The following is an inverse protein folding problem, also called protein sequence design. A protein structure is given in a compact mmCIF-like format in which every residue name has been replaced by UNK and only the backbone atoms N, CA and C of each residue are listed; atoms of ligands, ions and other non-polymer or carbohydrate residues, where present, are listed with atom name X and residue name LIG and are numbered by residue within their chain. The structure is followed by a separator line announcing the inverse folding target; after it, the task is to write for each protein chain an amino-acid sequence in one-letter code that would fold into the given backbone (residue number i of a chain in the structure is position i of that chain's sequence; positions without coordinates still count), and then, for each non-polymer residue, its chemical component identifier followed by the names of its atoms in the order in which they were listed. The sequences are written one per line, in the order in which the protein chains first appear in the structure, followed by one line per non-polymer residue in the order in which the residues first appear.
data_IF_772924125270
#
_entry.id   IF_772924125270
#
_cell.length_a   1.000
_cell.length_b   1.000
_cell.length_c   1.000
_cell.angle_alpha   90.00
_cell.angle_beta   90.00
_cell.angle_gamma   90.00
#
_symmetry.space_group_name_H-M   'P 1'
#
loop_
_entity.id
_entity.type
_entity.pdbx_description
1 polymer ?
#
# COMPACT_ATOMS: atom_id res chain seq x y z
N UNK A 1 -4.99 14.77 -21.74
CA UNK A 1 -3.68 15.43 -21.50
C UNK A 1 -2.16 14.49 -21.70
N UNK A 2 -1.32 15.03 -22.28
CA UNK A 2 -0.34 14.23 -22.64
C UNK A 2 0.55 12.92 -21.73
N UNK A 3 0.85 12.07 -22.27
CA UNK A 3 1.30 11.10 -21.45
C UNK A 3 2.27 11.96 -20.55
N UNK A 4 2.37 11.57 -19.60
CA UNK A 4 3.95 11.78 -19.03
C UNK A 4 5.07 10.89 -18.55
N UNK A 5 6.05 11.03 -19.46
CA UNK A 5 7.13 9.84 -19.24
C UNK A 5 8.37 10.16 -18.18
N UNK A 6 8.83 9.60 -17.31
CA UNK A 6 10.13 9.57 -16.76
C UNK A 6 11.05 8.51 -17.19
N UNK A 7 12.19 8.39 -17.66
CA UNK A 7 13.09 7.78 -17.73
C UNK A 7 14.15 8.23 -16.76
N UNK A 8 14.65 6.59 -16.40
CA UNK A 8 15.51 6.79 -15.17
C UNK A 8 17.02 5.98 -16.01
N UNK A 9 17.86 6.27 -16.06
CA UNK A 9 18.84 6.00 -16.34
C UNK A 9 19.69 4.34 -15.91
N UNK A 10 20.52 3.92 -16.53
CA UNK A 10 20.67 2.34 -16.04
C UNK A 10 21.94 2.89 -14.90
N UNK A 11 21.80 2.36 -13.92
CA UNK A 11 22.77 2.09 -12.97
C UNK A 11 22.91 3.80 -11.97
N UNK A 12 21.46 4.19 -12.20
CA UNK A 12 21.20 5.66 -11.58
C UNK A 12 21.21 4.80 -9.46
N UNK A 13 21.91 5.31 -8.92
CA UNK A 13 22.25 5.58 -7.70
C UNK A 13 21.61 6.86 -6.96
N UNK A 14 20.50 7.29 -6.81
CA UNK A 14 20.13 8.25 -5.69
C UNK A 14 19.90 7.82 -4.93
N UNK A 15 19.98 8.93 -3.48
CA UNK A 15 19.63 8.33 -2.22
C UNK A 15 18.63 9.28 -1.99
N UNK A 16 18.29 10.39 -2.62
CA UNK A 16 17.30 11.93 -2.95
C UNK A 16 15.50 11.29 -3.53
N UNK A 17 14.89 11.26 -2.79
CA UNK A 17 13.57 11.19 -3.55
C UNK A 17 12.78 11.85 -4.80
N UNK A 18 12.87 11.20 -6.11
CA UNK A 18 12.16 12.01 -7.23
C UNK A 18 11.03 12.38 -6.92
N UNK A 19 10.18 13.04 -6.81
CA UNK A 19 8.77 13.87 -6.95
C UNK A 19 8.44 13.81 -8.30
N UNK A 20 6.99 12.55 -8.43
CA UNK A 20 6.38 12.87 -9.56
C UNK A 20 5.21 13.94 -9.26
N UNK A 21 5.21 15.10 -9.98
CA UNK A 21 4.18 16.00 -10.05
C UNK A 21 3.04 15.67 -11.24
N UNK A 22 2.18 15.79 -10.22
CA UNK A 22 0.72 15.49 -11.08
C UNK A 22 -0.20 14.40 -11.17
N UNK A 23 -1.79 14.43 -11.36
CA UNK A 23 -2.28 13.19 -11.57
C UNK A 23 -2.92 13.35 -13.26
N UNK A 24 -2.90 12.00 -13.81
CA UNK A 24 -3.24 11.66 -14.77
C UNK A 24 -2.09 10.29 -15.37
N UNK A 25 -2.02 10.46 -16.99
CA UNK A 25 -1.54 8.94 -17.17
C UNK A 25 -0.20 9.49 -16.95
N UNK A 26 0.42 8.48 -16.32
CA UNK A 26 2.32 8.76 -16.29
C UNK A 26 2.67 7.37 -16.47
N UNK A 27 4.15 7.81 -16.88
CA UNK A 27 4.44 6.45 -17.06
C UNK A 27 6.08 6.40 -16.52
N UNK A 28 6.68 5.50 -16.06
CA UNK A 28 8.00 5.83 -15.27
C UNK A 28 8.87 4.06 -15.78
N UNK A 29 10.00 4.54 -16.47
CA UNK A 29 10.86 3.46 -16.57
C UNK A 29 12.30 3.73 -15.75
N UNK A 30 12.20 2.32 -15.01
CA UNK A 30 13.33 2.37 -13.88
C UNK A 30 14.89 1.77 -15.23
N UNK A 31 15.58 2.27 -15.24
CA UNK A 31 16.80 1.47 -16.54
C UNK A 31 17.60 0.26 -15.55
N UNK A 32 18.09 -0.60 -16.29
CA UNK A 32 18.92 -1.76 -15.35
C UNK A 32 20.00 -1.18 -14.31
N UNK A 33 19.88 -2.14 -13.18
CA UNK A 33 20.60 -2.08 -11.57
C UNK A 33 20.46 -0.37 -11.36
N UNK A 34 19.73 0.49 -11.54
CA UNK A 34 19.69 1.46 -11.12
C UNK A 34 18.79 1.37 -9.67
N UNK A 35 18.79 2.29 -8.64
CA UNK A 35 18.27 2.44 -7.08
C UNK A 35 17.93 4.00 -7.17
N UNK A 36 16.48 3.85 -6.87
CA UNK A 36 15.71 5.26 -6.41
C UNK A 36 14.51 4.84 -5.84
N UNK A 37 14.00 6.14 -5.17
CA UNK A 37 13.00 6.23 -4.48
C UNK A 37 11.99 7.13 -5.31
N UNK A 38 11.02 7.21 -5.20
CA UNK A 38 9.79 7.41 -6.45
C UNK A 38 8.43 7.88 -5.02
N UNK A 39 8.16 9.42 -5.18
CA UNK A 39 7.23 10.00 -4.45
C UNK A 39 6.37 11.09 -5.03
N UNK A 40 5.23 10.23 -4.88
CA UNK A 40 3.75 10.32 -5.76
C UNK A 40 2.84 11.12 -4.55
N UNK A 41 2.59 12.51 -4.95
CA UNK A 41 1.05 12.97 -4.18
C UNK A 41 -0.21 13.19 -4.89
N UNK A 42 -0.97 11.91 -4.54
CA UNK A 42 -2.25 11.80 -5.16
C UNK A 42 -3.00 12.35 -4.89
N UNK A 43 -3.78 13.57 -5.36
CA UNK A 43 -4.94 14.42 -5.07
C UNK A 43 -6.17 14.42 -5.98
N UNK A 44 -5.92 13.93 -7.26
CA UNK A 44 -7.27 13.86 -8.46
C UNK A 44 -6.62 12.03 -8.78
N UNK A 45 -7.52 11.62 -10.02
CA UNK A 45 -7.64 10.48 -10.60
C UNK A 45 -5.96 10.22 -11.59
N UNK A 46 -5.34 9.13 -11.11
CA UNK A 46 -4.46 9.13 -11.56
C UNK A 46 -4.13 7.67 -11.88
N UNK A 47 -3.59 7.51 -13.20
CA UNK A 47 -2.86 6.10 -13.66
C UNK A 47 -1.27 6.27 -13.69
N UNK A 48 -1.14 5.51 -13.12
CA UNK A 48 0.47 5.10 -13.16
C UNK A 48 1.50 3.72 -13.35
N UNK A 49 2.14 3.96 -14.64
CA UNK A 49 2.81 2.04 -14.84
C UNK A 49 4.31 2.86 -14.56
N UNK A 50 5.04 1.43 -14.04
CA UNK A 50 6.36 1.55 -13.60
C UNK A 50 6.67 0.09 -14.25
N UNK A 51 7.99 0.65 -14.88
CA UNK A 51 8.51 -0.49 -15.77
C UNK A 51 10.06 -0.54 -14.94
N UNK A 52 10.12 -1.90 -14.08
CA UNK A 52 11.00 -2.09 -13.38
C UNK A 52 12.14 -3.01 -14.29
N UNK A 53 13.27 -2.09 -15.17
CA UNK A 53 14.10 -3.24 -15.37
C UNK A 53 15.54 -4.27 -14.36
N UNK A 54 15.83 -5.46 -15.29
CA UNK A 54 16.24 -5.76 -14.73
C UNK A 54 17.46 -5.49 -13.43
N UNK A 55 17.78 -5.91 -12.28
CA UNK A 55 18.31 -5.56 -11.12
C UNK A 55 17.94 -4.52 -10.75
N UNK A 56 17.05 -3.42 -11.10
CA UNK A 56 16.94 -2.34 -10.64
C UNK A 56 16.24 -2.65 -8.83
N UNK A 57 16.31 -1.54 -8.38
CA UNK A 57 15.73 -1.46 -7.01
C UNK A 57 15.04 -0.21 -6.86
N UNK A 58 13.16 -0.33 -6.37
CA UNK A 58 12.75 0.81 -6.94
C UNK A 58 11.75 0.77 -5.60
N UNK A 59 12.14 1.63 -4.31
CA UNK A 59 10.80 2.18 -3.63
C UNK A 59 9.93 3.27 -4.32
N UNK A 60 8.55 3.27 -4.04
CA UNK A 60 7.07 3.75 -5.00
C UNK A 60 6.67 4.42 -4.11
N UNK A 61 6.42 5.51 -3.40
CA UNK A 61 5.73 5.59 -2.07
C UNK A 61 4.58 7.05 -3.00
N UNK A 62 3.14 6.22 -2.74
CA UNK A 62 2.22 6.73 -2.96
C UNK A 62 1.16 7.77 -2.35
N UNK A 63 0.95 8.95 -1.69
CA UNK A 63 0.38 9.08 -0.76
C UNK A 63 -1.23 10.46 -1.33
N UNK A 64 -1.68 9.17 -0.68
CA UNK A 64 -3.18 9.92 -1.43
C UNK A 64 -3.61 10.38 -0.34
N UNK A 65 -3.70 12.17 -0.31
CA UNK A 65 -4.22 13.08 0.35
C UNK A 65 -5.31 14.12 -0.43
N UNK A 66 -6.59 14.29 0.35
CA UNK A 66 -7.37 14.72 -0.53
C UNK A 66 -8.57 15.13 0.08
N UNK A 67 -9.29 16.52 -0.49
CA UNK A 67 -10.03 17.37 0.37
C UNK A 67 -11.53 16.64 0.37
N UNK A 68 -12.29 16.48 0.95
CA UNK A 68 -13.78 15.67 1.79
C UNK A 68 -14.55 15.51 0.04
N UNK A 69 -14.40 16.08 -0.50
CA UNK A 69 -15.49 16.12 -1.35
C UNK A 69 -14.73 15.66 -2.86
N UNK A 70 -15.25 14.38 -3.20
CA UNK A 70 -14.79 13.40 -4.37
C UNK A 70 -15.16 11.61 -4.49
N UNK A 71 -15.21 11.25 -5.79
CA UNK A 71 -14.73 10.22 -5.73
C UNK A 71 -13.25 10.03 -6.31
N UNK A 72 -12.47 9.27 -6.30
CA UNK A 72 -10.66 8.84 -6.58
C UNK A 72 -11.11 7.58 -7.58
N UNK A 73 -10.33 7.77 -8.49
CA UNK A 73 -9.98 6.28 -8.68
C UNK A 73 -8.45 6.67 -9.31
N UNK A 74 -7.83 5.71 -8.34
CA UNK A 74 -6.05 5.53 -8.91
C UNK A 74 -5.86 4.23 -9.36
N UNK A 75 -5.14 3.80 -10.79
CA UNK A 75 -4.63 2.84 -11.11
C UNK A 75 -3.23 2.70 -11.10
N UNK A 76 -2.27 2.02 -10.37
CA UNK A 76 -1.19 1.72 -9.60
C UNK A 76 -0.73 0.23 -11.16
N UNK A 77 0.06 0.32 -12.23
CA UNK A 77 0.73 -0.86 -12.62
C UNK A 77 2.15 -1.13 -12.81
N UNK A 78 2.73 -2.11 -12.37
CA UNK A 78 4.22 -2.35 -12.46
C UNK A 78 4.73 -3.44 -13.38
N UNK A 79 5.31 -3.81 -13.99
CA UNK A 79 6.10 -4.89 -14.68
C UNK A 79 7.57 -4.98 -14.14
N UNK A 80 8.10 -5.91 -13.24
CA UNK A 80 8.96 -6.37 -12.97
C UNK A 80 9.90 -7.56 -13.57
N UNK A 81 11.12 -7.16 -14.38
CA UNK A 81 12.25 -7.95 -15.17
C UNK A 81 12.95 -8.78 -13.59
N UNK A 82 13.87 -9.64 -14.67
CA UNK A 82 15.09 -9.88 -13.38
C UNK A 82 15.75 -9.55 -12.80
N UNK A 83 15.80 -10.21 -11.19
CA UNK A 83 16.70 -9.41 -10.12
C UNK A 83 15.53 -8.16 -9.87
N UNK A 84 14.80 -7.98 -10.12
CA UNK A 84 14.59 -6.84 -9.96
C UNK A 84 13.26 -6.35 -8.63
N UNK A 85 13.37 -5.14 -7.59
CA UNK A 85 12.58 -4.88 -6.63
C UNK A 85 12.03 -3.49 -6.99
N UNK A 86 10.70 -3.94 -6.41
CA UNK A 86 9.42 -3.22 -6.21
C UNK A 86 9.12 -2.93 -5.10
N UNK A 87 9.11 -1.84 -3.97
CA UNK A 87 8.32 -1.51 -3.26
C UNK A 87 7.38 -0.68 -2.97
N UNK A 88 6.00 -1.06 -2.80
CA UNK A 88 5.24 -0.10 -2.58
C UNK A 88 4.48 0.58 -1.15
N UNK A 89 4.51 1.33 -1.12
CA UNK A 89 4.33 2.45 0.38
C UNK A 89 2.84 2.95 -0.34
N UNK A 90 1.71 2.66 -0.22
CA UNK A 90 1.06 2.87 -0.65
C UNK A 90 0.09 3.69 1.29
N UNK A 91 -0.38 4.95 1.05
CA UNK A 91 -1.05 5.37 1.95
C UNK A 91 -2.02 5.92 1.38
N UNK A 92 -3.48 5.93 1.60
CA UNK A 92 -4.73 5.63 1.62
C UNK A 92 -5.54 6.42 2.89
N UNK A 93 -5.39 7.63 2.98
CA UNK A 93 -5.73 9.12 4.17
C UNK A 93 -6.84 10.03 3.28
N UNK A 94 -7.07 10.48 2.52
CA UNK A 94 -7.50 11.50 1.65
C UNK A 94 -9.35 11.29 1.95
N UNK A 95 -10.23 12.08 1.76
CA UNK A 95 -11.66 11.86 2.18
C UNK A 95 -12.36 11.74 0.71
N UNK A 96 -13.99 11.10 1.09
CA UNK A 96 -14.70 10.86 0.30
C UNK A 96 -14.76 9.21 -0.13
N UNK A 97 -14.84 8.99 -1.39
CA UNK A 97 -14.95 7.27 -1.84
C UNK A 97 -13.09 7.58 -2.35
N UNK A 98 -12.60 6.42 -2.41
CA UNK A 98 -11.34 5.97 -2.86
C UNK A 98 -11.58 4.43 -3.63
N UNK A 99 -11.02 4.43 -5.06
CA UNK A 99 -11.10 3.29 -5.66
C UNK A 99 -9.29 3.25 -6.36
N UNK A 100 -8.90 2.56 -5.41
CA UNK A 100 -7.25 2.29 -5.60
C UNK A 100 -6.92 0.77 -6.12
N UNK A 101 -5.97 0.86 -7.60
CA UNK A 101 -6.23 0.09 -8.06
C UNK A 101 -4.25 -0.39 -8.10
N UNK A 102 -3.94 -1.89 -7.60
CA UNK A 102 -2.67 -1.72 -7.82
C UNK A 102 -2.22 -3.24 -8.35
N UNK A 103 -1.88 -3.13 -9.50
CA UNK A 103 -1.38 -4.68 -9.79
C UNK A 103 0.38 -4.86 -10.04
N UNK A 104 1.16 -5.74 -9.85
CA UNK A 104 2.63 -5.96 -10.06
C UNK A 104 2.58 -6.80 -10.98
N UNK A 105 3.01 -6.99 -12.02
CA UNK A 105 3.35 -8.38 -12.67
C UNK A 105 5.14 -8.41 -12.65
N UNK A 106 5.28 -9.77 -12.08
CA UNK A 106 6.75 -9.69 -12.09
C UNK A 106 7.40 -11.12 -13.07
N UNK A 107 7.81 -10.75 -14.22
CA UNK A 107 7.72 -11.03 -15.24
C UNK A 107 8.70 -11.92 -15.56
N UNK A 108 10.08 -11.12 -14.75
CA UNK A 108 11.43 -11.89 -14.82
C UNK A 108 11.59 -13.05 -13.29
N UNK A 109 12.32 -13.68 -13.55
CA UNK A 109 13.63 -14.71 -12.49
C UNK A 109 13.47 -13.66 -11.31
N UNK A 110 13.71 -14.54 -10.54
CA UNK A 110 13.92 -13.94 -9.27
C UNK A 110 13.83 -12.37 -8.91
N UNK A 111 12.80 -12.10 -9.25
CA UNK A 111 11.76 -10.50 -8.95
C UNK A 111 10.87 -10.65 -8.20
N UNK A 112 10.83 -9.50 -7.22
CA UNK A 112 10.66 -9.35 -5.73
C UNK A 112 9.55 -7.81 -6.20
N UNK A 113 8.33 -8.20 -5.39
CA UNK A 113 7.23 -7.37 -4.89
C UNK A 113 6.71 -7.18 -3.92
N UNK A 114 7.30 -5.94 -3.44
CA UNK A 114 6.70 -5.70 -1.56
C UNK A 114 5.56 -5.05 -1.71
N UNK A 115 4.56 -5.08 -1.26
CA UNK A 115 3.16 -3.82 -0.69
C UNK A 115 3.37 -3.58 0.43
N UNK A 116 3.00 -2.47 0.67
CA UNK A 116 2.54 -1.89 2.50
C UNK A 116 2.18 -0.79 2.01
N UNK A 117 0.83 -1.42 2.10
CA UNK A 117 -0.58 -0.57 2.24
C UNK A 117 -1.47 0.54 3.43
N UNK A 118 -1.02 1.27 3.53
CA UNK A 118 -1.58 1.71 4.97
C UNK A 118 -3.12 2.68 4.59
N UNK A 119 -3.81 2.33 5.62
CA UNK A 119 -5.43 3.08 5.19
C UNK A 119 -6.03 3.76 6.55
N UNK A 120 -6.64 4.98 6.65
CA UNK A 120 -7.39 5.22 7.78
C UNK A 120 -8.51 5.66 7.36
N UNK A 121 -9.92 5.28 6.78
CA UNK A 121 -11.15 5.09 6.72
C UNK A 121 -11.96 6.15 7.45
N UNK A 122 -12.39 7.34 7.99
CA UNK A 122 -13.32 7.87 9.34
C UNK A 122 -14.30 8.57 8.36
N UNK A 123 -15.12 9.02 9.40
CA UNK A 123 -16.14 10.02 8.66
C UNK A 123 -17.29 9.44 7.76
N UNK A 124 -17.51 8.50 6.83
CA UNK A 124 -18.71 7.59 5.87
C UNK A 124 -17.42 7.77 4.93
N UNK A 125 -16.28 8.05 5.12
CA UNK A 125 -15.34 7.48 3.97
C UNK A 125 -15.33 5.87 3.49
N UNK A 126 -15.83 6.05 2.05
CA UNK A 126 -15.10 4.81 1.67
C UNK A 126 -13.76 4.65 0.59
N UNK A 127 -13.69 3.05 1.20
CA UNK A 127 -12.11 2.76 0.22
C UNK A 127 -12.48 1.18 0.03
N UNK A 128 -12.26 1.13 -1.18
CA UNK A 128 -11.78 -0.15 -2.16
C UNK A 128 -10.39 -0.19 -2.59
N UNK A 129 -9.77 -0.63 -1.84
CA UNK A 129 -8.31 -1.06 -2.34
C UNK A 129 -8.05 -2.30 -2.94
N UNK A 130 -7.67 -2.63 -3.68
CA UNK A 130 -7.26 -3.82 -4.35
C UNK A 130 -6.07 -3.79 -4.84
N UNK A 131 -4.86 -4.93 -4.36
CA UNK A 131 -3.75 -5.09 -4.49
C UNK A 131 -4.06 -6.45 -5.03
N UNK A 132 -2.79 -6.65 -6.47
CA UNK A 132 -2.18 -8.00 -6.74
C UNK A 132 -1.12 -7.77 -7.40
N UNK A 133 -0.24 -8.89 -6.32
CA UNK A 133 0.75 -9.62 -7.43
C UNK A 133 0.90 -11.08 -8.54
N UNK A 134 1.12 -10.67 -9.81
CA UNK A 134 0.90 -11.75 -10.36
C UNK A 134 2.63 -12.14 -10.93
N UNK A 135 3.21 -13.62 -10.17
CA UNK A 135 4.51 -14.35 -10.70
C UNK A 135 4.28 -14.80 -11.92
N UNK A 136 5.01 -14.48 -12.91
CA UNK A 136 4.98 -15.21 -14.05
C UNK A 136 6.30 -15.57 -14.35
N UNK A 137 7.97 -15.39 -13.68
CA UNK A 137 9.18 -15.91 -13.92
C UNK A 137 9.19 -16.47 -12.17
N UNK A 138 10.32 -17.11 -12.28
CA UNK A 138 10.90 -18.50 -11.58
C UNK A 138 11.16 -17.59 -10.33
N UNK A 139 11.12 -18.32 -9.29
CA UNK A 139 11.47 -17.72 -7.76
C UNK A 139 11.76 -16.18 -7.49
N UNK A 140 10.39 -15.94 -7.98
CA UNK A 140 9.64 -14.57 -7.58
C UNK A 140 9.73 -14.25 -6.25
N UNK A 141 9.11 -13.46 -5.25
CA UNK A 141 8.91 -13.26 -4.14
C UNK A 141 8.08 -11.62 -3.60
N UNK A 142 8.28 -11.34 -1.99
CA UNK A 142 7.87 -10.17 -1.58
C UNK A 142 6.85 -10.55 -0.51
N UNK A 143 6.48 -9.40 0.15
CA UNK A 143 5.26 -9.45 0.98
C UNK A 143 3.96 -8.67 0.63
N UNK A 144 2.94 -8.66 0.99
CA UNK A 144 1.76 -7.70 0.80
C UNK A 144 1.17 -7.65 1.84
N UNK A 145 1.28 -6.72 2.43
CA UNK A 145 0.89 -6.54 3.65
C UNK A 145 -0.38 -4.99 3.17
N UNK A 146 -1.92 -4.86 4.13
CA UNK A 146 -2.73 -4.09 3.61
C UNK A 146 -2.92 -4.22 4.89
N UNK A 147 -2.65 -2.54 5.97
CA UNK A 147 -3.06 -2.87 7.06
C UNK A 147 -3.75 -1.33 7.35
N UNK A 148 -5.02 -1.26 8.40
CA UNK A 148 -5.39 0.45 8.89
C UNK A 148 -6.54 -0.13 9.58
N UNK A 149 -7.16 1.25 9.62
CA UNK A 149 -8.25 1.50 10.70
C UNK A 149 -9.26 1.99 9.75
N UNK A 150 -10.67 1.39 10.38
CA UNK A 150 -12.09 2.14 10.14
C UNK A 150 -12.80 2.86 11.58
N UNK A 151 -13.34 4.04 11.44
CA UNK A 151 -13.35 4.39 12.42
C UNK A 151 -14.77 5.54 12.24
N UNK A 152 -16.23 5.38 12.73
CA UNK A 152 -17.22 6.33 12.67
C UNK A 152 -17.97 6.48 11.51
N UNK A 153 -18.52 5.15 10.96
CA UNK A 153 -19.06 4.44 10.13
C UNK A 153 -18.24 4.55 8.05
N UNK A 154 -16.82 5.02 8.52
CA UNK A 154 -15.48 4.63 7.59
C UNK A 154 -16.13 2.80 6.97
N UNK A 155 -15.69 2.93 5.34
CA UNK A 155 -16.32 1.59 5.04
C UNK A 155 -14.88 0.80 4.13
N UNK A 156 -14.59 0.14 4.78
CA UNK A 156 -13.16 -0.29 3.89
C UNK A 156 -13.47 -1.40 2.82
N UNK A 157 -12.97 -1.72 2.08
CA UNK A 157 -12.99 -2.85 1.26
C UNK A 157 -11.63 -3.28 0.85
N UNK A 158 -10.75 -4.33 1.09
CA UNK A 158 -9.52 -4.51 0.66
C UNK A 158 -9.43 -5.90 0.41
N UNK A 159 -9.17 -5.85 -1.11
CA UNK A 159 -8.78 -6.90 -2.01
C UNK A 159 -7.55 -7.63 -2.22
N UNK A 160 -7.10 -8.45 -1.87
CA UNK A 160 -5.65 -8.95 -2.08
C UNK A 160 -5.19 -10.01 -2.68
N UNK A 161 -4.60 -10.04 -3.80
CA UNK A 161 -4.92 -11.46 -4.16
C UNK A 161 -3.15 -11.62 -4.67
N UNK A 162 -2.66 -12.87 -4.54
CA UNK A 162 -1.48 -13.92 -5.37
C UNK A 162 -1.84 -14.36 -6.26
N UNK A 163 -1.68 -14.16 -7.42
CA UNK A 163 -1.46 -15.03 -8.68
C UNK A 163 -0.34 -15.25 -8.91
N UNK A 164 0.12 -17.19 -9.06
CA UNK A 164 1.29 -17.24 -9.60
C UNK A 164 1.16 -18.14 -10.70
N UNK A 165 1.77 -17.76 -11.77
CA UNK A 165 1.41 -18.50 -13.22
C UNK A 165 2.05 -19.80 -13.04
N UNK A 166 2.33 -20.39 -14.62
CA UNK A 166 2.69 -21.60 -14.97
C UNK A 166 4.46 -21.60 -14.61
N UNK A 167 5.07 -20.20 -15.18
CA UNK A 167 6.33 -20.13 -15.05
C UNK A 167 6.78 -19.60 -13.46
N UNK A 168 5.56 -19.40 -12.44
CA UNK A 168 6.15 -19.31 -11.25
C UNK A 168 6.52 -20.37 -10.30
N UNK A 169 7.54 -21.03 -10.78
CA UNK A 169 8.18 -22.26 -9.98
C UNK A 169 9.15 -21.44 -9.17
N UNK A 170 9.10 -22.01 -7.70
CA UNK A 170 10.01 -21.49 -6.40
C UNK A 170 9.59 -20.34 -6.11
N UNK A 171 8.40 -19.67 -6.22
CA UNK A 171 7.89 -18.61 -5.61
C UNK A 171 7.31 -18.50 -4.26
N UNK A 172 7.94 -17.54 -3.66
CA UNK A 172 7.93 -17.24 -1.73
C UNK A 172 7.27 -16.04 -1.73
N UNK A 173 6.03 -15.88 -1.24
CA UNK A 173 5.12 -14.82 -0.80
C UNK A 173 4.19 -15.18 0.39
N UNK A 174 3.73 -13.48 0.78
CA UNK A 174 2.80 -14.22 1.87
C UNK A 174 2.28 -12.37 1.54
N UNK A 175 0.56 -13.24 2.15
CA UNK A 175 -0.42 -11.78 1.53
C UNK A 175 -1.04 -11.28 3.28
N UNK A 176 -0.91 -10.68 3.87
CA UNK A 176 -1.30 -10.25 5.23
C UNK A 176 -2.40 -8.81 5.03
N UNK A 177 -3.62 -9.00 5.55
CA UNK A 177 -4.45 -8.06 5.54
C UNK A 177 -4.97 -7.83 7.38
N UNK A 178 -4.53 -6.84 7.44
CA UNK A 178 -4.94 -6.32 9.47
C UNK A 178 -5.33 -4.88 9.29
N UNK A 179 -6.60 -5.35 9.75
CA UNK A 179 -7.78 -4.27 10.10
C UNK A 179 -8.01 -4.03 11.45
N UNK A 180 -7.98 -2.58 11.74
CA UNK A 180 -8.66 -2.20 13.22
C UNK A 180 -9.62 -1.59 13.14
N UNK A 181 -10.77 -1.78 13.75
CA UNK A 181 -12.19 -0.87 13.73
C UNK A 181 -12.37 -0.49 15.12
N UNK A 182 -12.63 0.77 15.16
CA UNK A 182 -11.96 1.58 15.99
C UNK A 182 -13.55 1.74 17.09
N UNK A 183 -14.55 1.19 16.22
CA UNK A 183 -16.21 1.20 17.34
C UNK A 183 -16.53 0.54 16.56
N UNK A 184 -18.03 0.33 16.68
CA UNK A 184 -18.95 -0.44 15.95
C UNK A 184 -20.31 -0.10 14.75
N UNK A 185 -19.49 1.38 14.52
CA UNK A 185 -20.59 1.41 13.76
C UNK A 185 -19.49 1.83 11.94
N UNK A 186 -18.21 1.51 11.92
CA UNK A 186 -17.46 1.07 10.69
C UNK A 186 -17.70 -0.26 10.25
N UNK A 187 -17.48 -0.47 8.75
CA UNK A 187 -17.40 -1.96 8.48
C UNK A 187 -15.88 -2.13 7.73
N UNK A 188 -15.68 -3.36 7.75
CA UNK A 188 -14.72 -3.73 7.05
C UNK A 188 -15.04 -5.09 6.41
N UNK A 189 -14.88 -5.24 4.90
CA UNK A 189 -14.36 -6.09 4.10
C UNK A 189 -13.11 -6.71 3.70
N UNK A 190 -12.84 -7.83 4.28
CA UNK A 190 -11.06 -8.01 3.99
C UNK A 190 -11.24 -9.53 3.08
N UNK A 191 -10.58 -9.46 2.08
CA UNK A 191 -10.93 -10.17 1.17
C UNK A 191 -9.66 -10.51 0.50
N UNK A 192 -8.54 -11.90 0.95
CA UNK A 192 -7.38 -11.91 0.41
C UNK A 192 -7.93 -13.85 -0.70
N UNK A 193 -7.15 -13.15 -1.55
CA UNK A 193 -7.28 -14.49 -2.58
C UNK A 193 -5.98 -15.13 -3.00
N UNK A 194 -5.88 -16.09 -3.62
CA UNK A 194 -4.42 -17.03 -3.92
C UNK A 194 -5.10 -17.95 -5.17
N UNK A 195 -4.22 -17.62 -6.41
CA UNK A 195 -4.25 -18.25 -7.49
C UNK A 195 -3.45 -19.00 -8.22
N UNK A 196 -2.79 -20.47 -8.05
CA UNK A 196 -1.43 -20.95 -7.94
C UNK A 196 -1.76 -22.21 -9.02
N UNK A 197 -0.99 -21.58 -10.28
CA UNK A 197 -0.62 -23.21 -11.49
C UNK A 197 0.18 -23.43 -11.60
N UNK A 198 1.13 -23.47 -10.03
CA UNK A 198 2.36 -24.58 -10.21
C UNK A 198 2.66 -24.62 -9.25
N UNK A 199 3.62 -26.62 -9.04
CA UNK A 199 3.44 -27.13 -8.17
C UNK A 199 4.72 -26.62 -6.73
N UNK A 200 5.48 -25.98 -7.17
CA UNK A 200 7.06 -25.59 -6.51
C UNK A 200 6.63 -24.12 -5.91
N UNK A 201 5.88 -24.40 -4.85
CA UNK A 201 5.75 -22.49 -4.30
C UNK A 201 5.48 -22.65 -2.96
N UNK A 202 5.59 -21.43 -1.71
CA UNK A 202 5.09 -21.17 -0.32
C UNK A 202 5.13 -19.95 -0.76
N UNK A 203 3.13 -20.18 -0.69
CA UNK A 203 2.84 -19.25 -0.61
C UNK A 203 1.09 -19.38 0.37
N UNK A 204 1.38 -18.20 1.56
CA UNK A 204 -0.10 -17.85 2.36
C UNK A 204 -0.52 -16.75 2.31
N UNK A 205 -1.69 -16.54 3.06
CA UNK A 205 -2.85 -15.62 3.38
C UNK A 205 -2.85 -15.97 4.70
N UNK A 206 -3.16 -14.54 5.52
CA UNK A 206 -3.83 -13.97 6.73
C UNK A 206 -4.80 -12.95 6.55
N UNK A 207 -5.90 -12.73 7.09
CA UNK A 207 -6.91 -11.65 7.26
C UNK A 207 -7.39 -12.02 8.88
N UNK A 208 -7.46 -10.76 9.34
CA UNK A 208 -7.71 -10.42 10.74
C UNK A 208 -8.28 -8.99 11.04
N UNK A 209 -9.27 -8.84 11.10
CA UNK A 209 -10.55 -7.92 11.60
C UNK A 209 -10.61 -7.93 13.06
N UNK A 210 -9.82 -6.74 13.73
CA UNK A 210 -10.03 -6.63 15.21
C UNK A 210 -10.89 -5.69 15.52
N UNK A 211 -11.31 -5.80 16.90
CA UNK A 211 -11.84 -4.52 17.06
C UNK A 211 -11.69 -3.44 18.86
N UNK A 212 -11.75 -2.65 18.94
CA UNK A 212 -11.54 -2.01 20.18
C UNK A 212 -12.97 -1.69 20.66
N UNK A 213 -13.19 -2.71 21.84
CA UNK A 213 -13.98 -2.85 22.62
C UNK A 213 -14.48 -1.88 23.32
N UNK A 214 -16.03 -1.68 24.25
CA UNK A 214 -15.68 -0.98 25.41
C UNK A 214 -15.51 -1.01 26.48
N UNK A 215 -14.58 -2.40 27.04
CA UNK A 215 -14.35 -2.61 27.94
C UNK A 215 -12.61 -2.12 27.92
N UNK A 216 -11.99 -2.47 26.28
CA UNK A 216 -10.74 -1.76 26.50
C UNK A 216 -10.35 -0.25 26.57
N UNK A 217 -11.51 0.31 26.25
CA UNK A 217 -11.73 1.68 26.75
C UNK A 217 -12.25 1.91 28.22
N UNK A 218 -12.86 1.24 28.91
CA UNK A 218 -12.98 1.12 30.29
C UNK A 218 -11.88 1.27 30.70
N UNK A 219 -10.44 0.08 30.63
CA UNK A 219 -9.68 -0.23 31.07
C UNK A 219 -8.45 1.26 31.03
N UNK A 220 -8.63 1.63 29.96
CA UNK A 220 -8.24 3.25 29.78
C UNK A 220 -8.62 4.11 30.76
N UNK A 221 -9.85 4.40 30.60
CA UNK A 221 -10.80 5.37 31.29
C UNK A 221 -10.30 5.16 33.36
N UNK A 222 -10.34 3.92 33.59
CA UNK A 222 -9.76 3.75 35.03
C UNK A 222 -8.22 4.13 35.47
N UNK A 223 -7.63 4.41 34.23
CA UNK A 223 -6.06 5.20 34.56
C UNK A 223 -6.26 6.47 34.28
N UNK A 224 -6.92 6.99 33.98
CA UNK A 224 -7.30 8.56 33.65
C UNK A 224 -7.08 9.03 32.17
N UNK A 225 -7.14 7.89 31.57
CA UNK A 225 -6.76 8.21 30.03
C UNK A 225 -8.11 8.35 29.42
N UNK A 226 -8.40 9.78 28.68
CA UNK A 226 -9.41 10.18 28.05
C UNK A 226 -9.90 9.26 26.96
N UNK A 227 -11.11 9.06 26.55
CA UNK A 227 -11.55 8.10 24.99
C UNK A 227 -10.21 8.49 24.12
N UNK A 228 -10.29 9.90 23.33
CA UNK A 228 -9.67 10.17 22.10
C UNK A 228 -8.36 9.85 22.13
N UNK A 229 -7.76 9.86 23.56
CA UNK A 229 -6.44 9.71 23.80
C UNK A 229 -6.05 8.39 23.61
N UNK A 230 -6.97 6.95 24.23
CA UNK A 230 -7.03 5.67 24.03
C UNK A 230 -7.05 5.82 22.58
N UNK A 231 -8.16 6.00 21.80
CA UNK A 231 -8.26 5.62 20.23
C UNK A 231 -6.73 6.25 19.71
N UNK A 232 -5.74 7.33 20.01
CA UNK A 232 -4.98 7.55 19.60
C UNK A 232 -4.01 6.56 19.60
N UNK A 233 -3.25 6.10 21.02
CA UNK A 233 -2.56 5.51 21.11
C UNK A 233 -2.66 4.06 20.75
N UNK A 234 -4.31 3.68 19.81
CA UNK A 234 -4.40 2.27 19.53
C UNK A 234 -3.71 2.80 17.96
N UNK A 235 -4.58 3.44 17.34
CA UNK A 235 -4.05 4.30 15.88
C UNK A 235 -2.43 4.05 16.16
N UNK A 236 -1.56 4.56 17.02
CA UNK A 236 -0.09 4.70 16.52
C UNK A 236 0.39 3.49 17.18
N UNK A 237 0.00 2.44 17.76
CA UNK A 237 0.52 1.40 18.15
C UNK A 237 -0.13 0.39 16.89
N UNK A 238 -0.97 0.50 16.23
CA UNK A 238 -1.34 -0.19 14.83
C UNK A 238 -0.71 -0.23 13.74
N UNK A 239 -0.39 0.83 13.45
CA UNK A 239 -0.47 1.41 11.95
C UNK A 239 1.42 2.09 11.85
N UNK A 240 1.75 2.33 13.60
CA UNK A 240 3.25 2.51 13.38
C UNK A 240 4.32 2.35 12.71
N UNK A 241 4.43 0.87 12.64
CA UNK A 241 5.22 -0.06 12.00
C UNK A 241 4.95 0.00 10.84
N UNK A 242 3.97 0.46 10.23
CA UNK A 242 4.11 0.48 8.31
C UNK A 242 4.59 1.86 8.16
N UNK A 243 4.43 3.31 9.35
CA UNK A 243 5.42 3.86 9.03
C UNK A 243 6.94 4.13 8.87
N UNK A 244 7.47 2.93 9.65
CA UNK A 244 8.65 2.67 10.11
C UNK A 244 9.09 1.81 8.91
N UNK A 245 8.58 1.21 7.49
CA UNK A 245 8.90 0.89 6.74
C UNK A 245 9.25 1.98 5.24
N UNK A 246 8.65 3.32 5.12
CA UNK A 246 8.89 4.62 4.44
C UNK A 246 10.45 4.95 4.94
N UNK A 247 11.55 4.67 3.68
CA UNK A 247 12.53 4.87 3.57
C UNK A 247 13.15 6.48 4.03
N UNK A 248 12.26 7.33 3.21
CA UNK A 248 12.18 8.95 3.15
C UNK A 248 11.98 9.06 4.37
N UNK A 249 12.63 9.96 5.05
CA UNK A 249 12.61 10.65 6.27
C UNK A 249 11.56 11.86 6.08
N UNK A 250 11.54 12.89 5.06
CA UNK A 250 10.58 13.66 4.89
C UNK A 250 9.33 12.73 5.06
N UNK A 251 9.21 12.22 4.02
CA UNK A 251 7.82 11.39 3.69
C UNK A 251 7.03 10.77 5.12
N UNK A 252 7.90 10.38 5.35
CA UNK A 252 7.56 8.96 6.83
C UNK A 252 7.12 10.54 7.95
N UNK A 253 7.58 11.51 7.89
CA UNK A 253 7.12 12.58 8.72
C UNK A 253 5.72 13.09 8.39
N UNK A 254 5.78 13.35 7.16
CA UNK A 254 4.41 13.64 6.53
C UNK A 254 3.54 12.71 6.79
N UNK A 255 3.59 11.57 6.56
CA UNK A 255 2.68 10.65 6.78
C UNK A 255 2.25 10.87 7.95
N UNK A 256 3.07 10.88 9.37
CA UNK A 256 2.85 10.98 10.49
C UNK A 256 1.87 11.67 10.97
N UNK A 257 2.35 13.27 10.53
CA UNK A 257 1.23 14.30 10.50
C UNK A 257 -0.04 14.30 9.34
N UNK A 258 -0.05 13.48 8.85
CA UNK A 258 -1.38 13.21 7.77
C UNK A 258 -2.36 12.23 8.91
N UNK A 259 -2.00 10.91 9.21
CA UNK A 259 -2.35 9.84 10.12
C UNK A 259 -2.68 10.90 11.50
N UNK A 260 -2.27 11.86 11.82
CA UNK A 260 -2.71 12.54 13.57
C UNK A 260 -3.79 13.29 12.80
N UNK A 261 -3.83 13.66 12.08
CA UNK A 261 -5.06 14.73 11.62
C UNK A 261 -6.16 14.04 11.66
N UNK A 262 -6.31 12.52 10.67
CA UNK A 262 -7.13 11.80 11.07
C UNK A 262 -7.95 11.16 12.59
N UNK A 263 -7.01 11.33 13.54
CA UNK A 263 -7.48 10.95 15.09
C UNK A 263 -7.71 12.37 15.84
N UNK A 264 -7.29 13.58 15.63
CA UNK A 264 -7.42 14.99 15.95
C UNK A 264 -8.91 15.10 15.90
#
# INVERSE_FOLDING_TARGET
MADVEFVIPDGTKDHDAFSVQGCGPVKIIVGKNARVCIVQHVTADCSTEVVVHSGADVEFISEQTSDPAGHLTITQRASVGDNATIRWRNVTLGAGTVEHNLRSELTGDDAVSEVDWMFYAKHDEKYHLTARNVFLGKRGGGEMTMKGVAEQRGHVKCDGMIEIGKGGAGTDTYLTQDVLMLDKTSKVDAIPGLEIKTNDVRASHSATVSRVTDEDLFYFAARGIAEREARRMFVEGFLGEMVTKIGDEAVRQDVLAAVETKYS
#
